data_IF_453603413617
#
_entry.id   IF_453603413617
#
_cell.length_a   1.000
_cell.length_b   1.000
_cell.length_c   1.000
_cell.angle_alpha   90.00
_cell.angle_beta   90.00
_cell.angle_gamma   90.00
#
_symmetry.space_group_name_H-M   'P 1'
#
loop_
_entity.id
_entity.type
_entity.pdbx_description
1 polymer ?
#
# COMPACT_ATOMS: atom_id res chain seq x y z
N UNK A 1 27.92 -8.11 18.79
CA UNK A 1 27.38 -6.98 18.73
C UNK A 1 26.18 -7.32 17.51
N UNK A 2 25.20 -7.25 17.87
CA UNK A 2 23.54 -7.07 16.83
C UNK A 2 23.02 -6.05 17.16
N UNK A 3 23.02 -4.91 17.02
CA UNK A 3 22.21 -3.77 16.68
C UNK A 3 21.21 -4.34 15.85
N UNK A 4 19.89 -4.85 16.64
CA UNK A 4 18.32 -5.12 15.67
C UNK A 4 18.35 -3.47 15.88
N UNK A 5 18.10 -2.82 14.64
CA UNK A 5 17.67 -2.03 13.81
C UNK A 5 16.76 -1.89 14.66
N UNK A 6 15.69 -0.92 15.53
CA UNK A 6 14.68 -0.59 15.85
C UNK A 6 13.33 -0.07 14.26
N UNK A 7 12.99 -1.02 13.86
CA UNK A 7 11.83 -0.69 13.08
C UNK A 7 11.06 0.24 14.02
N UNK A 8 10.94 1.50 13.41
CA UNK A 8 10.32 3.12 13.87
C UNK A 8 9.20 2.55 13.58
N UNK A 9 8.32 1.47 13.65
CA UNK A 9 7.15 1.25 14.17
C UNK A 9 6.44 2.37 15.65
N UNK A 10 5.69 3.14 15.29
CA UNK A 10 5.10 3.35 16.52
C UNK A 10 4.78 2.98 17.38
N UNK A 11 4.50 2.97 19.09
CA UNK A 11 4.37 2.29 19.66
C UNK A 11 3.16 2.66 19.76
N UNK A 12 1.56 1.85 20.37
CA UNK A 12 0.53 2.30 20.19
C UNK A 12 0.45 3.56 20.94
N UNK A 13 1.08 4.11 22.17
CA UNK A 13 1.05 4.86 23.11
C UNK A 13 1.81 6.72 23.22
N UNK A 14 2.92 6.47 21.83
CA UNK A 14 3.22 7.46 21.39
C UNK A 14 1.73 8.60 21.18
N UNK A 15 1.54 9.82 21.97
CA UNK A 15 0.81 11.05 21.93
C UNK A 15 0.54 11.40 20.44
N UNK A 16 -0.27 11.47 19.74
CA UNK A 16 -1.10 11.87 17.85
C UNK A 16 -0.63 12.88 17.74
N UNK A 17 0.05 13.65 19.23
CA UNK A 17 0.35 15.64 18.62
C UNK A 17 1.82 15.81 18.40
N UNK A 18 2.99 15.02 18.75
CA UNK A 18 4.48 14.96 17.81
C UNK A 18 4.29 14.90 16.06
N UNK A 19 3.46 13.93 16.06
CA UNK A 19 3.74 13.44 13.95
C UNK A 19 2.63 14.43 13.24
N UNK A 20 3.34 15.00 12.35
CA UNK A 20 2.45 16.49 11.02
C UNK A 20 1.50 14.92 10.58
N UNK A 21 0.26 15.95 10.01
CA UNK A 21 -0.61 15.32 9.70
C UNK A 21 -0.27 14.58 8.46
N UNK A 22 1.01 14.30 7.33
CA UNK A 22 1.27 13.70 6.44
C UNK A 22 1.94 12.37 6.66
N UNK A 23 2.98 12.63 8.19
CA UNK A 23 3.03 11.48 8.69
C UNK A 23 2.36 10.90 9.18
N UNK A 24 1.17 10.88 9.68
CA UNK A 24 0.15 10.35 10.74
C UNK A 24 -0.65 9.41 9.05
N UNK A 25 -0.76 10.38 8.27
CA UNK A 25 -1.34 9.94 7.39
C UNK A 25 -1.10 8.44 6.71
N UNK A 26 0.31 8.73 6.08
CA UNK A 26 1.39 7.64 5.79
C UNK A 26 1.16 6.28 6.92
N UNK A 27 1.40 6.43 8.14
CA UNK A 27 1.62 5.68 9.37
C UNK A 27 -0.05 4.61 9.22
N UNK A 28 -1.07 5.80 9.43
CA UNK A 28 -2.32 5.11 9.18
C UNK A 28 -2.44 3.74 8.15
N UNK A 29 -2.34 4.51 6.89
CA UNK A 29 -2.59 4.15 5.41
C UNK A 29 -1.55 2.58 5.75
N UNK A 30 0.09 2.51 6.05
CA UNK A 30 0.56 1.20 6.50
C UNK A 30 0.18 0.18 7.62
N UNK A 31 -0.03 0.42 8.39
CA UNK A 31 -0.98 0.03 10.00
C UNK A 31 -2.66 -0.26 9.02
N UNK A 32 -2.94 0.02 7.84
CA UNK A 32 -4.37 -0.58 7.03
C UNK A 32 -3.78 -1.58 6.22
N UNK A 33 -2.47 -0.96 5.60
CA UNK A 33 -2.05 -2.49 4.34
C UNK A 33 -1.73 -3.95 5.23
N UNK A 34 -1.03 -3.81 6.85
CA UNK A 34 -1.32 -5.00 7.68
C UNK A 34 -2.38 -6.22 7.65
N UNK A 35 -4.04 -5.15 7.64
CA UNK A 35 -4.78 -6.05 7.61
C UNK A 35 -5.59 -6.05 6.46
N UNK A 36 -5.53 -5.22 5.52
CA UNK A 36 -6.12 -5.69 4.03
C UNK A 36 -5.21 -6.55 3.40
N UNK A 37 -4.08 -7.15 3.32
CA UNK A 37 -3.29 -8.36 2.90
C UNK A 37 -3.60 -9.49 3.39
N UNK A 38 -4.74 -9.48 4.78
CA UNK A 38 -5.07 -10.88 4.87
C UNK A 38 -6.02 -11.64 4.08
N UNK A 39 -5.40 -12.33 2.73
CA UNK A 39 -6.26 -13.03 2.13
C UNK A 39 -6.85 -14.52 2.69
N UNK A 40 -7.35 -14.63 2.11
CA UNK A 40 -7.75 -16.34 2.83
C UNK A 40 -7.51 -16.88 1.57
N UNK A 41 -5.90 -17.87 2.05
CA UNK A 41 -5.15 -18.82 1.15
C UNK A 41 -6.07 -19.93 0.28
N UNK A 42 -6.27 -20.08 -0.83
CA UNK A 42 -6.82 -21.25 -1.70
C UNK A 42 -5.78 -22.87 -1.83
N UNK A 43 -4.47 -22.09 -1.61
CA UNK A 43 -3.42 -23.44 -1.89
C UNK A 43 -3.39 -23.58 -3.53
N UNK A 44 -4.19 -22.89 -4.48
CA UNK A 44 -3.50 -22.36 -5.46
C UNK A 44 -2.64 -21.06 -5.89
N UNK A 45 -1.32 -21.16 -6.05
CA UNK A 45 -0.56 -20.34 -5.80
C UNK A 45 -1.12 -19.09 -7.28
N UNK A 46 -1.10 -19.69 -7.89
CA UNK A 46 -1.57 -17.94 -9.31
C UNK A 46 -3.06 -17.56 -9.03
N UNK A 47 -4.18 -18.34 -8.22
CA UNK A 47 -4.70 -17.65 -7.15
C UNK A 47 -5.00 -16.77 -6.08
N UNK A 48 -3.55 -17.29 -5.26
CA UNK A 48 -3.37 -16.60 -4.15
C UNK A 48 -2.14 -15.79 -3.86
N UNK A 49 -1.57 -15.41 -4.90
CA UNK A 49 -0.55 -14.09 -6.13
C UNK A 49 -1.65 -13.50 -6.63
N UNK A 50 -2.49 -13.45 -7.03
CA UNK A 50 -3.40 -12.47 -7.88
C UNK A 50 -4.24 -11.95 -6.95
N UNK A 51 -4.86 -12.75 -5.76
CA UNK A 51 -5.57 -12.33 -4.95
C UNK A 51 -4.77 -11.29 -3.78
N UNK A 52 -3.74 -11.60 -3.58
CA UNK A 52 -2.67 -10.82 -2.96
C UNK A 52 -2.16 -9.60 -3.42
N UNK A 53 -2.20 -9.41 -4.71
CA UNK A 53 -1.58 -8.94 -4.93
C UNK A 53 -2.54 -7.39 -5.69
N UNK A 54 -3.41 -7.28 -5.56
CA UNK A 54 -5.04 -6.50 -5.51
C UNK A 54 -4.51 -5.32 -4.39
N UNK A 55 -5.05 -6.25 -3.23
CA UNK A 55 -4.45 -4.95 -1.60
C UNK A 55 -2.71 -4.43 -1.83
N UNK A 56 -2.03 -5.32 -2.17
CA UNK A 56 -0.77 -4.86 -2.11
C UNK A 56 -0.53 -3.37 -3.84
N UNK A 57 -1.29 -3.57 -3.96
CA UNK A 57 -1.06 -1.92 -5.47
C UNK A 57 -2.10 -1.25 -5.02
N UNK A 58 -3.02 -1.51 -4.48
CA UNK A 58 -4.07 -0.86 -3.78
C UNK A 58 -3.21 0.34 -2.73
N UNK A 59 -2.84 -0.23 -1.84
CA UNK A 59 -1.68 0.44 -0.66
C UNK A 59 -0.72 1.91 -1.63
N UNK A 60 -0.29 0.89 -2.66
CA UNK A 60 1.14 2.02 -3.29
C UNK A 60 -0.17 2.96 -4.09
N UNK A 61 -0.86 2.61 -4.94
CA UNK A 61 -2.29 3.87 -5.05
C UNK A 61 -2.23 4.71 -4.03
N UNK A 62 -2.62 4.79 -3.01
CA UNK A 62 -3.12 5.71 -1.69
C UNK A 62 -2.04 5.96 -1.06
N UNK A 63 -0.93 5.56 -1.43
CA UNK A 63 0.65 6.43 -0.65
C UNK A 63 0.60 7.30 -1.80
N UNK A 64 0.43 6.78 -2.92
CA UNK A 64 0.97 7.95 -3.95
C UNK A 64 -0.62 9.27 -4.12
N UNK A 65 -1.41 8.72 -3.84
CA UNK A 65 -2.43 10.08 -3.54
C UNK A 65 -2.20 10.78 -2.30
N UNK A 66 -1.53 10.15 -1.40
CA UNK A 66 -1.72 10.82 -0.37
C UNK A 66 -0.15 11.97 -0.58
N UNK A 67 0.95 11.72 -1.24
CA UNK A 67 1.96 12.22 -1.99
C UNK A 67 1.30 13.43 -2.85
N UNK A 68 0.71 13.37 -3.71
CA UNK A 68 -0.27 14.46 -4.55
C UNK A 68 -1.31 15.18 -3.41
N UNK A 69 -1.69 15.12 -2.54
CA UNK A 69 -2.21 15.76 -0.86
C UNK A 69 -0.93 16.55 -0.25
N UNK A 70 0.31 16.29 -0.40
CA UNK A 70 1.19 16.70 0.73
C UNK A 70 2.33 16.96 0.40
N UNK A 71 2.59 16.72 -0.77
CA UNK A 71 3.97 17.11 -1.48
C UNK A 71 3.66 17.97 -2.71
N UNK A 72 4.61 18.65 -2.53
CA UNK A 72 4.91 20.02 -3.42
C UNK A 72 5.62 19.71 -4.20
N UNK A 73 6.99 19.26 -4.10
CA UNK A 73 7.60 19.57 -5.12
C UNK A 73 7.32 18.40 -6.80
N UNK A 74 7.42 19.07 -7.82
CA UNK A 74 7.08 18.81 -8.86
C UNK A 74 7.86 17.15 -9.64
N UNK A 75 8.62 17.02 -8.98
CA UNK A 75 8.95 15.48 -9.73
C UNK A 75 8.09 14.36 -9.13
N UNK A 76 8.47 15.09 -7.18
CA UNK A 76 7.38 13.89 -6.37
C UNK A 76 6.18 13.79 -6.98
N UNK A 77 5.77 14.93 -7.30
CA UNK A 77 3.65 14.81 -7.60
C UNK A 77 3.50 14.26 -9.50
N UNK A 78 4.73 13.86 -10.18
CA UNK A 78 4.74 13.22 -11.60
C UNK A 78 5.21 11.94 -10.88
N UNK A 79 6.09 11.51 -10.64
CA UNK A 79 6.60 10.16 -10.07
C UNK A 79 5.08 9.89 -9.12
N UNK A 80 4.65 10.82 -8.54
CA UNK A 80 2.93 9.98 -8.03
C UNK A 80 2.01 9.45 -8.76
N UNK A 81 1.99 10.54 -9.70
CA UNK A 81 0.76 10.49 -10.66
C UNK A 81 0.90 8.87 -12.16
N UNK A 82 2.31 8.68 -12.32
CA UNK A 82 3.03 7.74 -12.62
C UNK A 82 2.52 6.49 -12.11
N UNK A 83 2.70 6.34 -10.89
CA UNK A 83 2.37 5.24 -10.01
C UNK A 83 0.93 4.94 -10.39
N UNK A 84 0.13 5.86 -9.71
CA UNK A 84 -1.38 5.68 -9.75
C UNK A 84 -1.47 5.14 -11.26
N UNK A 85 -0.96 5.95 -12.23
CA UNK A 85 -1.40 5.36 -14.01
C UNK A 85 -1.19 3.75 -13.79
N UNK A 86 0.04 3.12 -13.36
CA UNK A 86 0.76 2.08 -13.85
C UNK A 86 -0.46 1.08 -12.27
N UNK A 87 -0.12 1.00 -11.44
CA UNK A 87 -1.12 0.12 -10.10
C UNK A 87 -2.12 0.45 -10.97
N UNK A 88 -2.45 1.00 -10.96
CA UNK A 88 -4.60 0.87 -11.41
C UNK A 88 -4.27 -0.13 -12.96
N UNK A 89 -3.33 0.11 -14.08
CA UNK A 89 -3.75 -0.56 -14.66
C UNK A 89 -2.96 -2.39 -14.73
N UNK A 90 -2.08 -2.28 -13.75
CA UNK A 90 -2.17 -3.81 -12.81
C UNK A 90 -3.26 -4.16 -12.43
N UNK A 91 -3.79 -3.38 -11.29
CA UNK A 91 -5.19 -4.47 -10.71
C UNK A 91 -6.49 -4.78 -11.98
N UNK A 92 -6.33 -3.91 -12.91
CA UNK A 92 -7.45 -4.32 -13.84
C UNK A 92 -6.75 -5.48 -14.88
N UNK A 93 -5.95 -5.53 -14.68
CA UNK A 93 -5.51 -6.77 -15.26
C UNK A 93 -5.36 -7.87 -14.53
N UNK A 94 -4.88 -7.70 -13.21
CA UNK A 94 -5.67 -9.10 -12.13
C UNK A 94 -6.49 -9.37 -11.99
N UNK A 95 -7.44 -8.42 -11.97
CA UNK A 95 -9.20 -8.23 -11.89
C UNK A 95 -10.05 -9.17 -13.42
N UNK A 96 -9.28 -8.62 -14.51
CA UNK A 96 -9.66 -9.38 -15.17
C UNK A 96 -9.22 -10.78 -15.93
N UNK A 97 -7.94 -11.21 -15.18
CA UNK A 97 -7.23 -12.77 -15.22
C UNK A 97 -8.12 -12.92 -14.04
N UNK A 98 -8.40 -12.82 -12.75
CA UNK A 98 -9.28 -14.04 -11.94
C UNK A 98 -10.63 -13.89 -12.36
N UNK A 99 -11.15 -13.21 -13.11
CA UNK A 99 -12.63 -13.14 -13.88
C UNK A 99 -12.65 -14.80 -14.46
N UNK A 100 -11.35 -14.36 -15.03
CA UNK A 100 -11.42 -16.04 -16.07
C UNK A 100 -11.11 -17.25 -15.84
N UNK A 101 -10.59 -17.07 -14.55
CA UNK A 101 -9.94 -18.59 -13.80
C UNK A 101 -11.10 -18.58 -12.26
N UNK A 102 -12.43 -18.08 -12.12
CA UNK A 102 -12.75 -18.19 -10.61
C UNK A 102 -14.25 -18.15 -11.29
N UNK A 103 -14.84 -18.26 -12.52
CA UNK A 103 -15.70 -18.20 -13.27
C UNK A 103 -15.86 -19.61 -13.70
#
# INVERSE_FOLDING_TARGET
>A
MSEQQSAITPHPNDSSDIYSLSTRAYMELTSRMQVDMQINYTGNADIDFMRGMIPHHQVIVDMAKLALKYCYDPEVRMLAKNIILAQDIEIKVINAWLQRHLL
#
